data_IF_281903925834
#
_entry.id   IF_281903925834
#
_cell.length_a   1.000
_cell.length_b   1.000
_cell.length_c   1.000
_cell.angle_alpha   90.00
_cell.angle_beta   90.00
_cell.angle_gamma   90.00
#
_symmetry.space_group_name_H-M   'P 1'
#
loop_
_entity.id
_entity.type
_entity.pdbx_description
1 polymer ?
#
# COMPACT_ATOMS: atom_id res chain seq x y z
N UNK A 1 -11.88 0.32 -13.65
CA UNK A 1 -10.46 -0.21 -13.53
C UNK A 1 -10.13 1.34 -13.95
N UNK A 2 -8.91 1.97 -13.50
CA UNK A 2 -8.54 3.41 -13.30
C UNK A 2 -7.16 3.30 -15.22
N UNK A 3 -7.89 4.60 -15.58
CA UNK A 3 -7.33 4.86 -16.76
C UNK A 3 -6.23 5.92 -16.53
N UNK A 4 -5.19 5.55 -16.33
CA UNK A 4 -3.72 6.77 -16.11
C UNK A 4 -4.12 7.66 -17.07
N UNK A 5 -3.09 8.92 -16.87
CA UNK A 5 -3.03 9.71 -18.12
C UNK A 5 -1.58 8.95 -19.06
N UNK A 6 -0.86 8.48 -18.51
CA UNK A 6 0.28 7.74 -19.61
C UNK A 6 -0.32 6.03 -20.54
N UNK A 7 -1.62 6.33 -20.20
CA UNK A 7 -2.62 5.60 -21.20
C UNK A 7 -2.60 4.04 -19.90
N UNK A 8 -2.15 3.91 -18.98
CA UNK A 8 -1.39 2.64 -18.18
C UNK A 8 -3.26 2.09 -17.48
N UNK A 9 -3.39 1.42 -17.86
CA UNK A 9 -4.67 0.62 -16.60
C UNK A 9 -4.11 -0.19 -15.39
N UNK A 10 -5.05 0.80 -14.45
CA UNK A 10 -4.38 -0.47 -13.05
C UNK A 10 -6.36 -0.84 -12.73
N UNK A 11 -6.01 -2.18 -12.89
CA UNK A 11 -7.03 -3.03 -11.91
C UNK A 11 -6.64 -3.36 -10.78
N UNK A 12 -5.63 -4.23 -10.95
CA UNK A 12 -5.27 -4.97 -9.54
C UNK A 12 -3.71 -4.57 -9.55
N UNK A 13 -3.62 -4.06 -7.55
CA UNK A 13 -2.81 -3.22 -7.21
C UNK A 13 -2.00 -4.58 -5.94
N UNK A 14 -0.41 -4.56 -6.00
CA UNK A 14 0.25 -5.22 -5.13
C UNK A 14 0.75 -3.98 -3.82
N UNK A 15 0.29 -4.11 -3.04
CA UNK A 15 0.36 -3.41 -1.99
C UNK A 15 1.78 -3.46 -1.51
N UNK A 16 2.40 -1.36 -1.51
CA UNK A 16 3.93 -1.30 -0.76
C UNK A 16 3.74 -2.20 0.52
N UNK A 17 4.82 -2.87 0.04
CA UNK A 17 5.18 -3.98 1.88
C UNK A 17 4.90 -5.29 0.98
N UNK A 18 4.54 -5.43 -0.22
CA UNK A 18 3.99 -6.98 -0.36
C UNK A 18 4.82 -7.29 -1.45
N UNK A 19 5.39 -8.67 -1.99
CA UNK A 19 6.22 -9.43 -2.74
C UNK A 19 7.30 -8.83 -2.80
N UNK A 20 8.20 -9.17 -1.48
CA UNK A 20 9.22 -8.71 -1.29
C UNK A 20 9.82 -7.23 -1.31
N UNK A 21 8.64 -6.28 -1.14
CA UNK A 21 8.91 -4.89 -1.67
C UNK A 21 9.00 -4.27 -2.88
N UNK A 22 9.28 -5.24 -3.76
CA UNK A 22 10.34 -5.28 -5.19
C UNK A 22 9.30 -5.95 -5.92
N UNK A 23 8.30 -6.64 -5.97
CA UNK A 23 7.55 -7.73 -6.67
C UNK A 23 8.56 -8.96 -7.35
N UNK A 24 9.91 -9.21 -6.81
CA UNK A 24 10.12 -10.58 -7.09
C UNK A 24 9.86 -11.76 -5.76
N UNK A 25 8.57 -11.48 -5.25
CA UNK A 25 8.12 -11.97 -3.99
C UNK A 25 9.52 -12.53 -2.80
N UNK A 26 9.16 -13.07 -1.70
CA UNK A 26 10.21 -13.20 -0.56
C UNK A 26 10.65 -15.06 -1.50
N UNK A 27 12.29 -15.10 -0.84
CA UNK A 27 12.71 -16.63 -1.46
C UNK A 27 11.60 -18.04 -1.18
N UNK A 28 10.76 -17.82 -0.19
CA UNK A 28 9.99 -18.92 0.41
C UNK A 28 9.15 -18.79 -0.72
N UNK A 29 8.46 -17.84 -1.57
CA UNK A 29 7.05 -18.08 -1.98
C UNK A 29 7.93 -18.22 -4.09
N UNK A 30 9.20 -18.68 -3.80
CA UNK A 30 9.75 -18.56 -5.19
C UNK A 30 9.00 -20.12 -6.16
N UNK A 31 9.05 -21.25 -4.81
CA UNK A 31 8.01 -22.81 -5.92
C UNK A 31 6.42 -22.17 -6.25
N UNK A 32 6.25 -21.28 -5.38
CA UNK A 32 4.55 -20.99 -5.70
C UNK A 32 5.07 -19.92 -7.24
N UNK A 33 5.71 -19.54 -7.52
CA UNK A 33 5.56 -18.43 -8.85
C UNK A 33 6.09 -19.93 -9.74
N UNK A 34 7.30 -20.37 -9.41
CA UNK A 34 7.37 -21.77 -11.02
C UNK A 34 6.32 -22.45 -10.79
N UNK A 35 5.12 -22.70 -9.85
CA UNK A 35 3.99 -23.23 -10.36
C UNK A 35 2.79 -22.42 -10.81
N UNK A 36 3.13 -21.15 -10.89
CA UNK A 36 1.99 -20.13 -11.38
C UNK A 36 0.67 -19.61 -10.39
N UNK A 37 1.19 -20.59 -8.91
CA UNK A 37 0.16 -20.19 -8.00
C UNK A 37 0.41 -19.19 -7.42
N UNK A 38 1.21 -18.29 -7.67
CA UNK A 38 2.29 -16.50 -7.22
C UNK A 38 2.26 -16.32 -8.17
N UNK A 39 1.68 -15.07 -9.23
CA UNK A 39 1.96 -14.63 -10.71
C UNK A 39 2.13 -13.08 -10.54
N UNK A 40 3.09 -12.34 -10.12
CA UNK A 40 2.99 -11.21 -9.99
C UNK A 40 3.15 -10.54 -10.80
N UNK A 41 3.07 -10.92 -12.24
CA UNK A 41 2.06 -9.93 -13.59
C UNK A 41 1.29 -9.78 -13.56
N UNK A 42 0.02 -10.45 -13.08
CA UNK A 42 -1.12 -10.08 -12.71
C UNK A 42 -1.81 -8.32 -11.68
N UNK A 43 -0.37 -8.01 -11.04
CA UNK A 43 -0.91 -6.89 -10.56
C UNK A 43 0.16 -5.82 -10.77
N UNK A 44 0.06 -4.43 -10.97
CA UNK A 44 0.84 -3.16 -10.54
C UNK A 44 1.32 -3.58 -9.43
N UNK A 45 2.88 -3.95 -8.99
CA UNK A 45 3.46 -3.69 -7.71
C UNK A 45 4.02 -2.52 -7.59
N UNK A 46 3.15 -2.09 -6.12
CA UNK A 46 3.80 -0.92 -5.36
C UNK A 46 4.83 -1.36 -4.91
N UNK A 47 6.17 -0.15 -4.75
CA UNK A 47 7.43 -0.40 -4.42
C UNK A 47 7.00 -0.12 -2.80
N UNK A 48 7.93 -0.49 -1.91
CA UNK A 48 8.10 -0.12 -0.41
C UNK A 48 8.03 1.43 -0.94
N UNK A 49 7.32 2.22 0.27
CA UNK A 49 7.72 3.60 -0.07
C UNK A 49 9.55 4.19 0.36
N UNK A 50 10.27 5.14 -0.45
CA UNK A 50 11.12 5.34 -0.80
C UNK A 50 11.45 6.19 0.31
N UNK A 51 12.79 6.44 0.91
CA UNK A 51 13.47 7.90 1.37
C UNK A 51 14.88 8.40 0.57
N UNK A 52 14.82 9.48 0.85
CA UNK A 52 16.05 9.81 0.25
C UNK A 52 17.66 9.15 0.33
N UNK A 53 17.93 8.43 1.54
CA UNK A 53 18.29 7.84 2.06
C UNK A 53 17.79 6.23 2.76
N UNK A 54 19.01 5.54 3.36
CA UNK A 54 18.63 4.98 4.28
C UNK A 54 18.12 5.04 5.37
N UNK A 55 16.91 4.28 5.43
CA UNK A 55 16.05 4.50 6.53
C UNK A 55 15.99 3.47 7.56
N UNK A 56 17.01 2.99 8.94
CA UNK A 56 16.61 1.89 9.03
C UNK A 56 15.17 1.03 9.82
N UNK A 57 13.90 2.61 10.19
CA UNK A 57 13.21 1.64 10.72
C UNK A 57 13.43 0.96 11.90
N UNK A 58 11.88 0.50 12.08
CA UNK A 58 11.92 -0.70 13.47
C UNK A 58 12.15 -2.05 13.00
N UNK A 59 12.07 -2.46 11.59
CA UNK A 59 11.99 -3.59 11.34
C UNK A 59 13.52 -4.38 11.25
N UNK A 60 13.57 -5.55 11.92
CA UNK A 60 14.88 -6.55 12.01
C UNK A 60 14.77 -7.11 11.02
N UNK A 61 15.68 -7.73 10.33
CA UNK A 61 15.14 -8.67 9.19
C UNK A 61 15.52 -10.48 9.61
N UNK A 62 16.23 -10.27 11.16
CA UNK A 62 16.43 -11.10 12.07
C UNK A 62 15.04 -11.52 13.28
N UNK A 63 14.68 -10.27 13.53
CA UNK A 63 13.07 -10.87 14.25
C UNK A 63 12.27 -9.74 13.53
N UNK A 64 11.71 -9.99 12.29
CA UNK A 64 10.43 -9.41 11.43
C UNK A 64 9.41 -9.40 12.81
N UNK A 65 9.06 -10.61 13.29
CA UNK A 65 7.66 -10.54 14.99
C UNK A 65 8.23 -9.36 15.61
N UNK A 66 8.90 -8.87 15.37
CA UNK A 66 8.95 -7.48 16.49
C UNK A 66 8.11 -6.44 15.91
N UNK A 67 8.12 -6.04 15.12
CA UNK A 67 7.06 -5.12 14.46
C UNK A 67 5.88 -5.45 13.29
N UNK A 68 5.70 -7.09 13.46
CA UNK A 68 4.45 -7.82 13.12
C UNK A 68 4.10 -8.21 13.97
N UNK A 69 2.69 -8.05 14.28
CA UNK A 69 1.69 -9.14 14.49
C UNK A 69 0.72 -9.58 14.06
N UNK A 70 0.71 -10.95 13.90
CA UNK A 70 -0.71 -11.34 13.49
C UNK A 70 -2.05 -10.96 14.75
N UNK A 71 -3.13 -10.81 14.45
CA UNK A 71 -3.91 -10.71 15.70
C UNK A 71 -5.58 -11.66 15.50
N UNK A 72 -6.15 -12.00 16.33
CA UNK A 72 -7.49 -12.28 16.23
C UNK A 72 -8.35 -11.51 16.11
N UNK A 73 -9.95 -11.64 15.71
CA UNK A 73 -10.58 -10.73 15.58
C UNK A 73 -11.05 -9.89 16.87
N UNK A 74 -11.00 -10.37 17.87
CA UNK A 74 -10.59 -9.36 19.23
C UNK A 74 -9.33 -8.78 19.72
N UNK A 75 -8.44 -8.71 18.28
CA UNK A 75 -7.41 -8.26 18.61
C UNK A 75 -6.19 -8.71 19.35
N UNK A 76 -5.98 -9.68 20.04
CA UNK A 76 -5.47 -10.41 20.77
C UNK A 76 -4.05 -11.01 19.74
N UNK A 77 -2.63 -11.29 20.14
CA UNK A 77 -1.89 -11.44 19.35
C UNK A 77 -1.56 -12.78 19.56
N UNK A 78 -1.44 -13.07 17.56
CA UNK A 78 -1.37 -14.99 17.60
C UNK A 78 0.17 -15.63 17.21
N UNK A 79 0.39 -16.39 17.77
CA UNK A 79 2.21 -16.95 17.76
C UNK A 79 2.09 -17.28 16.06
N UNK A 80 3.30 -16.57 15.20
CA UNK A 80 3.26 -16.51 13.90
C UNK A 80 3.07 -18.25 13.38
N UNK A 81 3.49 -19.22 14.02
CA UNK A 81 3.75 -20.92 13.55
C UNK A 81 1.65 -21.59 13.42
N UNK A 82 1.14 -20.60 14.82
CA UNK A 82 -0.01 -20.80 14.58
C UNK A 82 -0.66 -20.37 13.58
N UNK A 83 -0.39 -19.15 13.19
CA UNK A 83 -1.20 -18.37 12.29
C UNK A 83 -0.74 -18.80 10.97
N UNK A 84 0.38 -19.30 10.91
CA UNK A 84 0.61 -19.71 9.32
C UNK A 84 -0.15 -21.52 9.19
N UNK A 85 0.26 -21.77 10.27
CA UNK A 85 -1.00 -23.52 10.09
C UNK A 85 -1.86 -23.18 9.75
N UNK A 86 -2.91 -22.04 10.70
CA UNK A 86 -4.28 -22.01 10.44
C UNK A 86 -5.04 -20.68 10.26
N UNK A 87 -4.04 -19.98 8.70
CA UNK A 87 -4.39 -18.65 8.36
C UNK A 87 -5.89 -18.43 8.53
N UNK A 88 -7.06 -18.81 8.15
CA UNK A 88 -7.90 -18.58 8.71
C UNK A 88 -8.57 -17.80 10.11
N UNK A 89 -7.69 -18.63 10.89
CA UNK A 89 -7.57 -17.80 12.67
C UNK A 89 -6.99 -16.50 12.93
N UNK A 90 -6.27 -15.64 11.26
CA UNK A 90 -5.84 -14.74 11.38
C UNK A 90 -7.32 -13.37 10.93
N UNK A 91 -7.28 -12.87 12.19
CA UNK A 91 -8.59 -11.34 12.33
C UNK A 91 -7.94 -10.33 11.61
N UNK A 92 -6.33 -10.10 11.50
CA UNK A 92 -5.98 -8.90 11.38
C UNK A 92 -4.25 -9.40 11.65
N UNK A 93 -3.83 -7.98 11.14
CA UNK A 93 -2.30 -8.00 11.41
C UNK A 93 -2.50 -6.21 11.50
N UNK A 94 -1.82 -6.44 12.30
CA UNK A 94 -1.06 -5.22 13.08
C UNK A 94 0.80 -5.11 13.01
N UNK A 95 1.30 -3.82 12.37
CA UNK A 95 2.81 -3.68 11.93
C UNK A 95 3.00 -2.05 12.27
N UNK A 96 4.73 -2.05 12.54
CA UNK A 96 4.67 -1.23 12.78
C UNK A 96 6.13 -1.07 12.69
N UNK A 97 6.74 -1.24 11.13
CA UNK A 97 7.81 -1.31 9.92
C UNK A 97 8.60 -0.27 9.98
N UNK A 98 7.91 1.27 10.50
CA UNK A 98 8.55 2.40 10.52
C UNK A 98 9.16 2.63 9.19
N UNK A 99 9.08 2.53 7.90
CA UNK A 99 9.51 2.69 6.46
C UNK A 99 10.77 2.26 6.73
N UNK A 100 11.40 1.24 7.10
CA UNK A 100 12.14 0.01 6.63
C UNK A 100 12.90 0.27 5.38
N UNK A 101 14.17 0.85 5.11
CA UNK A 101 14.42 0.84 3.52
C UNK A 101 15.83 0.79 3.36
N UNK A 102 16.09 0.64 1.74
CA UNK A 102 17.47 0.99 1.48
C UNK A 102 17.76 2.89 1.16
N UNK A 103 16.61 3.09 0.96
CA UNK A 103 16.74 4.61 0.50
C UNK A 103 16.64 4.56 -1.27
N UNK A 104 16.89 5.45 -2.09
CA UNK A 104 16.03 5.64 -3.71
C UNK A 104 17.42 5.02 -3.93
N UNK A 105 18.40 5.41 -3.90
CA UNK A 105 19.55 5.51 -4.66
C UNK A 105 19.92 3.86 -4.93
N UNK A 106 20.24 3.15 -3.33
CA UNK A 106 20.22 1.90 -3.07
C UNK A 106 18.77 1.27 -4.29
N UNK A 107 17.67 1.53 -4.08
CA UNK A 107 16.77 0.87 -4.57
C UNK A 107 17.06 0.93 -6.39
N UNK A 108 17.31 2.06 -6.74
CA UNK A 108 17.85 2.04 -8.18
C UNK A 108 18.64 1.13 -9.02
N UNK A 109 19.78 1.02 -7.88
CA UNK A 109 20.68 0.10 -8.33
C UNK A 109 20.83 -1.21 -8.30
N UNK A 110 20.13 -1.66 -7.17
CA UNK A 110 20.01 -2.87 -6.62
C UNK A 110 18.55 -3.59 -7.06
N UNK A 111 17.55 -3.08 -6.86
CA UNK A 111 16.08 -3.43 -6.93
C UNK A 111 15.28 -3.03 -8.20
N UNK A 112 15.74 -1.77 -8.76
CA UNK A 112 14.63 -1.55 -9.84
C UNK A 112 15.70 -2.43 -10.94
N UNK A 113 16.87 -2.74 -11.64
CA UNK A 113 17.01 -3.14 -12.65
C UNK A 113 16.50 -4.60 -12.62
N UNK A 114 16.04 -5.45 -11.32
CA UNK A 114 15.76 -6.82 -11.26
C UNK A 114 14.03 -6.36 -11.83
N UNK A 115 13.75 -5.71 -11.36
CA UNK A 115 11.69 -5.23 -11.64
C UNK A 115 11.78 -4.78 -13.50
N UNK A 116 13.07 -4.11 -13.88
CA UNK A 116 12.47 -4.24 -15.14
C UNK A 116 12.63 -5.39 -16.17
N UNK A 117 14.17 -6.01 -15.75
CA UNK A 117 14.06 -7.20 -16.39
C UNK A 117 13.24 -8.36 -16.37
N UNK A 118 12.53 -8.51 -15.39
CA UNK A 118 11.47 -8.59 -15.10
C UNK A 118 10.02 -8.75 -15.70
N UNK A 119 9.88 -7.42 -16.22
CA UNK A 119 8.68 -6.72 -17.12
C UNK A 119 7.29 -6.33 -15.80
N UNK A 120 7.83 -6.05 -14.65
CA UNK A 120 6.88 -5.56 -13.65
C UNK A 120 6.84 -4.14 -13.96
N UNK A 121 5.07 -4.28 -14.06
CA UNK A 121 4.60 -2.75 -14.07
C UNK A 121 4.29 -2.58 -12.81
N UNK A 122 5.42 -1.33 -11.99
CA UNK A 122 5.76 -0.47 -10.62
C UNK A 122 5.12 0.89 -10.54
N UNK A 123 4.81 0.87 -9.54
CA UNK A 123 4.27 2.11 -9.30
C UNK A 123 5.47 2.50 -8.20
N UNK A 124 6.34 3.69 -8.03
CA UNK A 124 7.21 4.21 -7.09
C UNK A 124 6.52 5.04 -5.93
N UNK A 125 6.38 4.08 -4.68
CA UNK A 125 5.80 4.88 -3.12
C UNK A 125 7.24 5.79 -3.09
N UNK A 126 6.66 7.00 -2.70
CA UNK A 126 7.67 8.10 -2.09
C UNK A 126 7.03 8.78 -0.97
N UNK A 127 7.88 9.14 0.13
CA UNK A 127 7.54 10.11 0.86
C UNK A 127 8.72 11.61 0.77
N UNK A 128 8.67 12.28 0.99
CA UNK A 128 9.88 13.31 1.32
C UNK A 128 9.89 14.21 2.47
N UNK A 129 10.99 14.05 3.25
CA UNK A 129 11.22 14.83 4.10
C UNK A 129 11.46 16.30 4.00
N UNK A 130 11.68 17.41 4.55
CA UNK A 130 11.95 18.52 4.11
C UNK A 130 10.55 19.01 3.29
N UNK A 131 9.16 18.62 3.03
CA UNK A 131 7.87 19.56 3.13
C UNK A 131 8.13 18.98 1.06
N UNK A 132 7.62 20.24 0.54
CA UNK A 132 7.30 19.83 -0.86
C UNK A 132 8.71 20.25 -1.98
N UNK A 133 9.97 20.97 -1.32
CA UNK A 133 11.46 20.01 -1.78
C UNK A 133 11.58 18.52 -1.81
N UNK A 134 11.92 18.26 -0.53
CA UNK A 134 12.20 16.71 -0.12
C UNK A 134 11.12 15.77 -1.36
N UNK A 135 10.02 16.12 -1.65
CA UNK A 135 9.22 15.40 -2.56
C UNK A 135 9.50 15.89 -4.32
N UNK A 136 9.99 17.15 -4.38
CA UNK A 136 10.37 17.40 -5.92
C UNK A 136 11.75 16.90 -6.28
N UNK A 137 12.96 16.28 -5.10
CA UNK A 137 14.23 16.05 -5.09
C UNK A 137 13.87 14.35 -5.25
N UNK A 138 13.13 13.97 -4.56
CA UNK A 138 12.73 12.36 -4.44
C UNK A 138 12.36 12.17 -5.71
N UNK A 139 11.02 12.59 -6.35
CA UNK A 139 11.26 12.96 -7.93
C UNK A 139 11.99 12.72 -8.89
N UNK A 140 12.58 13.74 -8.67
CA UNK A 140 13.94 14.00 -9.78
C UNK A 140 14.76 12.76 -9.64
N UNK A 141 14.75 12.26 -8.74
CA UNK A 141 15.67 10.82 -8.92
C UNK A 141 15.30 9.55 -9.73
N UNK A 142 14.06 10.10 -9.82
CA UNK A 142 12.99 8.61 -10.84
C UNK A 142 13.17 9.42 -12.37
N UNK A 143 13.97 10.14 -12.75
CA UNK A 143 14.05 10.67 -14.22
C UNK A 143 14.49 9.22 -14.72
N UNK A 144 13.95 9.20 -15.74
CA UNK A 144 14.88 8.33 -16.63
C UNK A 144 14.77 6.63 -16.44
N UNK A 145 13.79 6.39 -15.46
CA UNK A 145 13.34 5.29 -15.20
C UNK A 145 11.58 5.16 -15.78
N UNK A 146 11.62 3.38 -16.53
CA UNK A 146 10.10 2.73 -16.64
C UNK A 146 9.16 2.63 -15.30
N UNK A 147 8.75 3.34 -15.35
CA UNK A 147 7.64 3.36 -14.27
C UNK A 147 6.15 3.18 -14.07
N UNK A 148 5.53 3.24 -13.93
CA UNK A 148 3.73 3.37 -14.04
C UNK A 148 3.30 5.09 -13.94
N UNK A 149 3.98 4.61 -12.53
CA UNK A 149 3.23 6.13 -11.91
C UNK A 149 4.23 6.28 -10.28
N UNK A 150 4.03 7.66 -9.74
CA UNK A 150 4.57 7.72 -8.51
C UNK A 150 3.29 7.41 -7.17
N UNK A 151 3.66 7.10 -6.23
CA UNK A 151 2.46 7.22 -5.25
C UNK A 151 2.98 7.80 -4.43
N UNK A 152 2.40 9.11 -3.52
CA UNK A 152 2.99 9.87 -2.80
C UNK A 152 2.21 9.80 -1.26
N UNK A 153 3.09 8.71 -0.53
CA UNK A 153 2.56 7.94 0.48
C UNK A 153 2.58 9.11 1.72
N UNK A 154 1.44 10.27 2.10
CA UNK A 154 1.11 11.28 2.97
C UNK A 154 0.71 10.90 3.99
N UNK A 155 0.65 9.26 4.33
CA UNK A 155 -0.07 8.82 5.64
C UNK A 155 0.85 8.12 6.81
N UNK A 156 2.69 8.67 6.70
CA UNK A 156 3.22 7.76 7.26
C UNK A 156 3.46 9.36 8.14
N UNK A 157 3.38 8.69 9.86
CA UNK A 157 3.58 10.03 10.68
C UNK A 157 5.19 10.15 11.15
N UNK A 158 6.18 8.96 10.48
CA UNK A 158 7.59 8.81 10.76
C UNK A 158 8.49 9.76 10.02
N UNK A 159 7.91 10.92 9.34
CA UNK A 159 8.71 11.17 8.44
C UNK A 159 8.30 12.88 8.63
N UNK A 160 7.28 12.95 8.84
CA UNK A 160 6.68 14.53 9.18
C UNK A 160 4.83 14.29 9.82
N UNK A 161 4.82 14.29 10.86
CA UNK A 161 3.70 14.52 11.96
C UNK A 161 2.40 15.34 11.69
N UNK A 162 2.75 16.42 10.71
CA UNK A 162 1.83 17.32 10.45
C UNK A 162 0.93 16.85 9.38
N UNK A 163 1.57 15.65 8.64
CA UNK A 163 1.11 15.32 7.54
C UNK A 163 -0.40 14.48 7.91
N UNK A 164 -0.43 13.98 9.02
CA UNK A 164 -1.85 13.57 9.45
C UNK A 164 -2.80 14.38 10.06
N UNK A 165 -2.87 16.07 9.89
CA UNK A 165 -3.31 17.37 10.57
C UNK A 165 -3.53 18.18 9.60
N UNK A 166 -2.97 18.52 8.89
CA UNK A 166 -2.87 19.69 7.33
C UNK A 166 -2.82 19.42 6.29
N UNK A 167 -3.99 19.75 5.80
CA UNK A 167 -4.71 19.00 4.66
C UNK A 167 -3.68 20.22 3.82
N UNK A 168 -3.00 21.67 4.06
CA UNK A 168 -2.65 22.34 3.16
C UNK A 168 -1.16 21.67 2.77
N UNK A 169 -0.53 20.76 3.55
CA UNK A 169 0.46 20.28 3.63
C UNK A 169 1.08 19.30 2.44
N UNK A 170 0.05 18.48 2.39
CA UNK A 170 -0.72 17.50 1.26
C UNK A 170 -0.42 17.76 0.03
N UNK A 171 -1.69 19.02 0.16
CA UNK A 171 -1.91 19.83 -1.48
C UNK A 171 -0.62 20.36 -1.78
N UNK A 172 0.02 21.06 -1.24
CA UNK A 172 1.58 21.52 -1.36
C UNK A 172 2.22 20.42 -1.86
N UNK A 173 2.67 19.69 -1.21
CA UNK A 173 3.62 18.47 -1.56
C UNK A 173 2.83 17.69 -2.77
N UNK A 174 1.80 17.25 -2.98
CA UNK A 174 1.38 16.90 -4.39
C UNK A 174 1.72 17.98 -5.34
N UNK A 175 1.24 19.10 -5.49
CA UNK A 175 1.60 20.41 -6.52
C UNK A 175 3.42 20.06 -6.92
N UNK A 176 4.22 20.20 -5.68
CA UNK A 176 5.81 20.10 -6.19
C UNK A 176 6.12 18.63 -6.30
N UNK A 177 5.59 17.60 -5.96
CA UNK A 177 5.36 16.51 -7.41
C UNK A 177 5.07 16.66 -8.37
N UNK A 178 3.73 17.15 -8.68
CA UNK A 178 3.53 16.85 -10.21
C UNK A 178 4.20 18.26 -10.96
N UNK A 179 4.98 19.59 -10.50
CA UNK A 179 6.10 20.72 -10.53
C UNK A 179 7.29 19.79 -11.46
N UNK A 180 7.63 18.30 -10.53
CA UNK A 180 8.65 17.55 -10.98
C UNK A 180 8.28 17.03 -11.91
N UNK A 181 7.56 16.02 -12.72
CA UNK A 181 7.14 14.96 -13.17
C UNK A 181 5.73 14.87 -13.34
N UNK A 182 5.32 14.62 -15.03
CA UNK A 182 4.27 14.84 -15.62
C UNK A 182 3.47 13.31 -15.41
N UNK A 183 4.45 11.83 -15.31
CA UNK A 183 3.96 10.83 -14.77
C UNK A 183 3.13 10.85 -14.06
N UNK A 184 1.61 10.01 -13.94
CA UNK A 184 0.41 9.74 -12.70
C UNK A 184 1.28 9.75 -11.83
N UNK A 185 -0.07 10.55 -11.01
CA UNK A 185 0.56 10.51 -9.29
C UNK A 185 -0.86 10.32 -8.58
N UNK A 186 -0.77 9.13 -7.79
CA UNK A 186 -1.25 8.71 -6.43
C UNK A 186 -0.90 9.41 -5.67
N UNK A 187 -2.29 9.44 -4.47
CA UNK A 187 -2.07 9.41 -3.24
C UNK A 187 -2.51 8.56 -2.33
N UNK A 188 -1.91 8.18 -1.36
CA UNK A 188 -2.23 7.45 -0.53
C UNK A 188 -2.26 8.03 0.81
N UNK A 189 -3.43 7.89 1.45
CA UNK A 189 -4.36 8.74 2.65
C UNK A 189 -3.97 7.38 3.87
N UNK A 190 -4.23 8.17 5.14
CA UNK A 190 -4.67 7.34 6.21
C UNK A 190 -6.19 7.52 6.81
N UNK A 191 -6.77 6.48 7.34
CA UNK A 191 -7.94 6.81 7.92
C UNK A 191 -7.97 7.60 8.64
N UNK A 192 -6.66 8.33 9.34
CA UNK A 192 -6.65 9.53 10.52
C UNK A 192 -6.47 11.04 10.15
N UNK A 193 -6.58 11.04 8.84
CA UNK A 193 -6.54 12.16 7.99
C UNK A 193 -7.92 13.01 7.77
N UNK A 194 -8.05 14.01 7.56
CA UNK A 194 -9.02 14.99 7.14
C UNK A 194 -9.35 14.71 5.38
N UNK A 195 -9.42 13.32 5.26
CA UNK A 195 -9.05 12.59 3.99
C UNK A 195 -9.94 13.01 3.01
N UNK A 196 -11.37 13.65 3.01
CA UNK A 196 -12.46 13.86 2.57
C UNK A 196 -12.07 15.32 1.76
N UNK A 197 -11.61 15.98 2.59
CA UNK A 197 -10.64 17.81 1.98
C UNK A 197 -9.42 17.61 1.60
N UNK A 198 -8.76 16.77 1.62
CA UNK A 198 -7.62 16.87 1.38
C UNK A 198 -7.84 16.06 -0.61
N UNK A 199 -8.85 15.25 -0.38
CA UNK A 199 -9.43 14.33 -2.23
C UNK A 199 -10.30 15.59 -2.46
N UNK A 200 -11.11 16.42 -2.50
CA UNK A 200 -11.22 17.85 -2.87
C UNK A 200 -10.29 18.69 -3.38
N UNK A 201 -9.34 18.80 -2.27
CA UNK A 201 -8.50 19.83 -3.19
C UNK A 201 -7.14 19.45 -3.97
N UNK A 202 -7.03 18.10 -3.90
CA UNK A 202 -6.06 17.30 -4.86
C UNK A 202 -6.89 17.00 -6.08
N UNK A 203 -8.08 17.36 -6.24
CA UNK A 203 -8.69 16.92 -7.87
C UNK A 203 -8.12 17.34 -8.90
N UNK A 204 -7.86 16.74 -10.12
CA UNK A 204 -6.80 17.43 -11.37
C UNK A 204 -5.25 17.38 -10.92
N UNK A 205 -4.94 17.12 -9.60
CA UNK A 205 -3.35 17.01 -8.99
C UNK A 205 -2.82 15.19 -9.17
N UNK A 206 -4.02 14.52 -8.88
CA UNK A 206 -3.61 13.33 -8.28
C UNK A 206 -4.96 12.58 -9.31
N UNK A 207 -4.62 11.12 -9.62
CA UNK A 207 -4.76 9.99 -10.33
C UNK A 207 -5.70 9.37 -9.73
N UNK A 208 -5.43 8.57 -8.74
CA UNK A 208 -5.95 7.72 -7.90
C UNK A 208 -6.22 7.98 -6.56
N UNK A 209 -7.01 7.35 -5.98
CA UNK A 209 -6.43 7.30 -4.26
C UNK A 209 -6.05 6.04 -3.81
N UNK A 210 -5.56 5.80 -3.38
CA UNK A 210 -4.81 4.58 -2.57
C UNK A 210 -4.76 4.79 -0.75
N UNK A 211 -5.49 3.35 -0.07
CA UNK A 211 -5.83 3.45 1.41
C UNK A 211 -4.39 2.61 2.03
N UNK A 212 -4.25 3.45 3.48
CA UNK A 212 -2.95 2.40 4.06
C UNK A 212 -4.28 1.97 5.27
N UNK A 213 -3.31 1.40 6.15
CA UNK A 213 -3.92 0.51 7.32
C UNK A 213 -4.45 1.51 8.01
N UNK A 214 -5.06 1.18 9.11
CA UNK A 214 -5.78 2.17 10.08
C UNK A 214 -5.18 1.63 11.51
N UNK A 215 -4.90 2.89 12.25
CA UNK A 215 -4.00 2.78 13.13
C UNK A 215 -4.94 1.61 14.68
N UNK A 216 -4.32 1.11 15.21
CA UNK A 216 -4.85 0.31 16.30
C UNK A 216 -5.51 0.73 17.38
N UNK A 217 -5.79 2.38 17.61
CA UNK A 217 -6.51 2.72 18.66
C UNK A 217 -7.75 2.81 18.18
N UNK A 218 -7.70 3.27 16.63
CA UNK A 218 -9.41 2.89 15.86
C UNK A 218 -10.07 1.84 15.64
N UNK A 219 -9.31 0.60 15.25
CA UNK A 219 -9.70 -0.54 15.01
C UNK A 219 -10.18 -1.16 16.77
N UNK A 220 -9.16 -1.21 17.79
CA UNK A 220 -9.67 -1.83 19.02
C UNK A 220 -9.85 -0.92 20.77
N UNK A 221 -10.16 0.29 20.28
CA UNK A 221 -10.21 1.41 21.13
C UNK A 221 -9.35 1.58 22.26
N UNK A 222 -9.18 1.26 23.62
CA UNK A 222 -8.18 1.38 24.03
C UNK A 222 -7.54 -0.18 24.60
N UNK A 223 -7.76 -0.57 23.75
CA UNK A 223 -7.10 -2.33 24.12
C UNK A 223 -5.68 -1.93 24.40
N UNK A 224 -4.65 -2.22 24.69
CA UNK A 224 -3.09 -1.95 24.48
C UNK A 224 -2.45 -2.96 23.12
N UNK A 225 -1.91 -2.06 22.68
CA UNK A 225 -1.39 -2.95 21.05
C UNK A 225 -0.69 -3.86 21.63
N UNK A 226 -0.21 -5.12 20.95
CA UNK A 226 0.80 -5.90 21.24
C UNK A 226 2.45 -4.96 20.68
N UNK A 227 1.88 -4.01 19.30
CA UNK A 227 3.32 -3.15 19.25
C UNK A 227 2.77 -1.80 20.08
N UNK A 228 2.53 -1.76 21.39
CA UNK A 228 2.70 -0.53 22.11
C UNK A 228 3.89 0.07 22.11
N UNK A 229 4.93 -0.38 22.33
CA UNK A 229 6.28 0.49 22.19
C UNK A 229 6.79 1.02 21.00
N UNK A 230 5.94 0.83 20.08
CA UNK A 230 6.04 1.35 18.44
C UNK A 230 4.79 2.04 18.22
N UNK A 231 4.64 2.96 19.32
CA UNK A 231 3.34 3.69 19.11
C UNK A 231 1.55 3.03 18.66
N UNK A 232 1.93 1.64 18.83
CA UNK A 232 0.66 0.91 18.71
C UNK A 232 0.75 0.03 17.13
N UNK A 233 0.91 0.94 15.83
CA UNK A 233 0.94 0.40 14.63
C UNK A 233 -0.56 0.68 14.19
N UNK A 234 -0.02 0.23 12.73
CA UNK A 234 -1.30 -0.01 11.73
C UNK A 234 -1.68 -1.67 11.38
N UNK A 235 -3.24 -1.57 11.90
CA UNK A 235 -3.67 -2.37 11.19
C UNK A 235 -4.55 -2.66 10.17
N UNK A 236 -4.38 -4.19 9.59
CA UNK A 236 -4.81 -4.34 8.29
C UNK A 236 -5.23 -5.65 8.43
N UNK A 237 -5.96 -6.29 7.26
CA UNK A 237 -6.80 -7.48 6.99
C UNK A 237 -8.36 -7.22 7.42
N UNK A 238 -8.83 -8.64 7.82
CA UNK A 238 -10.40 -8.73 7.98
C UNK A 238 -11.03 -7.39 9.14
N UNK A 239 -10.51 -7.58 10.57
CA UNK A 239 -11.13 -6.39 10.73
C UNK A 239 -10.87 -4.99 11.05
N UNK A 240 -9.88 -4.53 9.87
CA UNK A 240 -9.36 -2.82 9.50
C UNK A 240 -10.73 -2.64 8.42
N UNK A 241 -11.80 -3.73 7.33
CA UNK A 241 -12.17 -3.55 6.49
C UNK A 241 -13.71 -2.98 6.85
N UNK A 242 -14.05 -2.23 7.74
CA UNK A 242 -15.10 -1.76 8.24
C UNK A 242 -14.56 -0.38 8.41
N UNK A 243 -13.86 -0.24 8.39
CA UNK A 243 -12.99 1.53 8.67
C UNK A 243 -12.43 1.84 6.87
N UNK A 244 -11.65 0.90 6.23
CA UNK A 244 -11.41 1.08 4.98
C UNK A 244 -12.27 0.97 4.28
N UNK A 245 -13.48 0.53 4.13
CA UNK A 245 -14.38 0.41 2.87
C UNK A 245 -15.22 1.67 3.85
N UNK A 246 -15.72 2.03 4.99
CA UNK A 246 -16.54 3.43 4.97
C UNK A 246 -15.81 4.57 4.24
N UNK A 247 -14.16 4.65 4.71
CA UNK A 247 -13.91 5.44 3.82
C UNK A 247 -13.24 5.50 2.25
N UNK A 248 -13.52 4.29 1.77
CA UNK A 248 -13.99 4.04 0.41
C UNK A 248 -14.77 4.83 -0.02
N UNK A 249 -16.38 4.13 0.71
CA UNK A 249 -17.41 4.89 0.53
C UNK A 249 -17.43 6.42 1.13
N UNK A 250 -17.13 6.91 1.90
CA UNK A 250 -17.19 8.63 1.53
C UNK A 250 -16.41 9.27 0.87
N UNK A 251 -15.13 8.93 0.80
CA UNK A 251 -14.32 9.22 -0.88
C UNK A 251 -15.19 9.25 -1.94
N UNK A 252 -15.76 8.04 -2.25
CA UNK A 252 -16.12 8.02 -3.25
C UNK A 252 -17.43 8.86 -3.58
N UNK A 253 -18.07 9.44 -2.40
CA UNK A 253 -19.06 10.48 -2.48
C UNK A 253 -18.82 12.04 -2.65
N UNK A 254 -17.57 11.87 -2.35
CA UNK A 254 -16.71 13.47 -1.85
C UNK A 254 -15.72 13.88 -3.13
N UNK A 255 -15.57 13.03 -3.84
CA UNK A 255 -14.43 13.06 -4.97
C UNK A 255 -15.16 12.41 -6.48
N UNK A 256 -14.36 13.07 -7.60
CA UNK A 256 -14.09 12.27 -8.57
C UNK A 256 -13.36 11.20 -8.75
N UNK A 257 -12.13 11.87 -7.91
CA UNK A 257 -11.13 10.73 -7.97
C UNK A 257 -10.56 9.14 -8.38
N UNK A 258 -10.26 8.47 -9.02
CA UNK A 258 -10.99 6.70 -8.77
C UNK A 258 -9.91 6.65 -7.44
N UNK A 259 -10.81 5.36 -6.83
CA UNK A 259 -10.26 4.85 -5.57
C UNK A 259 -9.72 3.41 -5.95
N UNK A 260 -8.66 3.20 -5.19
CA UNK A 260 -7.98 1.99 -5.50
C UNK A 260 -8.13 1.35 -3.94
N UNK A 261 -9.43 0.24 -4.09
CA UNK A 261 -9.94 0.00 -2.61
C UNK A 261 -9.26 -1.19 -2.06
N UNK A 262 -9.32 -0.74 -1.05
CA UNK A 262 -8.27 -2.39 -0.06
C UNK A 262 -9.06 -2.66 0.68
N UNK A 263 -8.27 -4.05 1.80
CA UNK A 263 -9.01 -4.86 2.64
C UNK A 263 -9.62 -6.01 1.79
N UNK A 264 -8.89 -6.36 0.88
CA UNK A 264 -9.58 -7.59 -0.11
C UNK A 264 -8.69 -8.67 1.69
N UNK A 265 -9.49 -9.82 1.85
CA UNK A 265 -9.11 -11.14 2.52
C UNK A 265 -9.96 -11.83 1.73
N UNK A 266 -11.28 -11.94 1.69
CA UNK A 266 -12.18 -13.42 0.46
C UNK A 266 -12.19 -12.79 -0.85
N UNK A 267 -12.64 -13.85 -1.43
CA UNK A 267 -12.94 -13.19 -3.14
C UNK A 267 -14.13 -12.46 -3.50
N UNK A 268 -15.13 -12.65 -2.47
CA UNK A 268 -16.51 -11.59 -2.76
C UNK A 268 -16.09 -10.41 -2.09
N UNK A 269 -15.10 -9.98 -1.36
CA UNK A 269 -14.55 -8.57 -1.21
C UNK A 269 -14.17 -7.95 -2.57
N UNK A 270 -14.16 -8.64 -3.50
CA UNK A 270 -13.61 -8.01 -5.15
C UNK A 270 -14.91 -7.19 -5.47
N UNK A 271 -15.96 -7.93 -5.64
CA UNK A 271 -17.32 -7.37 -5.96
C UNK A 271 -17.74 -6.64 -4.97
N UNK A 272 -18.26 -6.90 -3.96
CA UNK A 272 -17.94 -5.64 -2.49
C UNK A 272 -17.39 -4.48 -3.02
N UNK A 273 -16.07 -4.77 -3.17
CA UNK A 273 -15.33 -3.19 -3.37
C UNK A 273 -15.92 -2.43 -4.51
N UNK A 274 -16.07 -3.28 -5.30
CA UNK A 274 -16.71 -3.07 -6.63
C UNK A 274 -18.00 -1.73 -6.25
N UNK A 275 -19.37 -2.57 -5.63
CA UNK A 275 -20.03 -2.16 -5.55
C UNK A 275 -20.29 -0.64 -3.46
N UNK A 276 -18.71 -0.54 -3.43
CA UNK A 276 -18.48 0.87 -2.60
C UNK A 276 -17.99 1.76 -3.80
N UNK A 277 -18.04 1.17 -5.10
CA UNK A 277 -17.51 2.30 -6.27
C UNK A 277 -15.55 2.58 -5.99
N UNK A 278 -15.19 1.27 -5.78
CA UNK A 278 -13.29 1.22 -5.79
C UNK A 278 -13.47 0.78 -7.37
N UNK A 279 -12.37 1.61 -8.16
CA UNK A 279 -12.42 1.61 -9.70
C UNK A 279 -10.94 0.65 -9.67
N UNK A 280 -10.30 0.48 -8.46
CA UNK A 280 -9.31 -1.05 -8.92
C UNK A 280 -9.51 -1.31 -7.86
N UNK A 281 -8.37 -2.16 -7.47
CA UNK A 281 -8.29 -3.46 -6.20
C UNK A 281 -7.05 -3.70 -5.95
N UNK A 282 -6.98 -3.80 -4.48
CA UNK A 282 -5.16 -3.48 -3.57
C UNK A 282 -5.00 -4.77 -2.66
N UNK A 283 -3.94 -5.52 -3.30
CA UNK A 283 -3.97 -6.66 -2.43
C UNK A 283 -2.69 -6.48 -1.19
N UNK A 284 -3.03 -6.77 -0.01
CA UNK A 284 -1.95 -6.40 0.82
C UNK A 284 -1.77 -7.92 1.65
N UNK A 285 -2.52 -7.67 2.74
CA UNK A 285 -2.45 -8.60 4.09
C UNK A 285 -3.04 -9.77 3.44
N UNK A 286 -3.36 -9.80 2.40
CA UNK A 286 -3.80 -11.31 1.89
C UNK A 286 -2.90 -12.04 1.53
N UNK A 287 -1.55 -11.77 1.29
CA UNK A 287 -0.43 -12.40 0.46
C UNK A 287 0.37 -12.95 1.73
N UNK A 288 -0.23 -12.84 3.48
CA UNK A 288 0.19 -13.88 3.98
C UNK A 288 -0.44 -15.32 3.49
N UNK A 289 -1.08 -15.45 2.96
CA UNK A 289 -2.12 -16.60 1.92
C UNK A 289 -1.18 -16.39 0.41
N UNK A 290 -0.15 -16.55 0.18
CA UNK A 290 0.19 -16.51 -1.30
C UNK A 290 0.07 -16.26 -2.24
N UNK A 291 -1.11 -17.44 -2.55
CA UNK A 291 -1.78 -18.40 -3.38
C UNK A 291 -2.81 -17.43 -3.87
N UNK A 292 -3.60 -17.10 -2.80
CA UNK A 292 -4.99 -16.55 -2.89
C UNK A 292 -5.03 -15.46 -3.82
N UNK A 293 -4.30 -14.20 -3.51
CA UNK A 293 -4.70 -13.24 -4.92
C UNK A 293 -4.27 -13.30 -6.13
N UNK A 294 -3.78 -14.11 -6.60
CA UNK A 294 -3.54 -14.81 -8.01
C UNK A 294 -4.41 -15.92 -8.36
N UNK A 295 -5.36 -16.62 -7.50
CA UNK A 295 -6.47 -17.50 -7.81
C UNK A 295 -7.51 -16.46 -7.87
N UNK A 296 -7.37 -15.29 -6.91
CA UNK A 296 -8.62 -14.58 -6.90
C UNK A 296 -8.98 -13.59 -8.13
N UNK A 297 -7.51 -13.16 -8.69
CA UNK A 297 -7.61 -12.01 -10.19
C UNK A 297 -7.68 -12.86 -11.10
N UNK A 298 -7.54 -14.68 -10.92
CA UNK A 298 -7.41 -15.18 -11.86
C UNK A 298 -9.16 -15.77 -12.35
N UNK A 299 -9.71 -15.89 -11.03
CA UNK A 299 -11.11 -16.37 -11.38
C UNK A 299 -11.87 -14.73 -11.42
N UNK A 300 -11.76 -13.96 -11.39
CA UNK A 300 -12.40 -12.66 -11.61
C UNK A 300 -12.20 -12.24 -13.07
N UNK A 301 -11.59 -12.98 -13.21
CA UNK A 301 -10.78 -12.42 -15.12
C UNK A 301 -12.12 -13.38 -16.06
N UNK A 302 -11.96 -14.56 -15.52
CA UNK A 302 -12.53 -15.64 -16.26
C UNK A 302 -14.27 -15.34 -15.88
N UNK A 303 -14.32 -14.99 -14.80
CA UNK A 303 -16.19 -14.60 -15.08
C UNK A 303 -16.08 -12.90 -15.57
N UNK A 304 -15.61 -12.34 -15.62
CA UNK A 304 -16.07 -10.78 -16.45
C UNK A 304 -15.74 -11.30 -17.88
N UNK A 305 -14.56 -11.99 -18.39
CA UNK A 305 -15.42 -12.19 -19.82
C UNK A 305 -16.22 -13.21 -20.06
N UNK A 306 -17.07 -13.84 -19.62
CA UNK A 306 -18.45 -14.97 -19.78
C UNK A 306 -19.23 -14.10 -19.96
#
# INVERSE_FOLDING_TARGET
>A
MIKLSNGHQLEFVAASGSLAFDGRGWPWEWPLRWTGLLDPRLFTVTAKTLLPTEWKGNLRWAHPFDVLKFVSREGNPINPAIAIARRGSIGGVVNAIGLTGPGIDKWLKRDYPVIESKGYKVIVSITGPGGGQGCFEMVKRLEGINIVGIEFNASCPNTDPTLLQNPDIVVAQCRAIKEATDRPLLLKLSYSQPYCEIAKRVEGLVEAISINTVPWKLVFGDKASPLARYGGGGVSGPVAQPFIWRMISELARTTSIPIIGAGVWEYEDIARLKTLRASAIHFGTIFFHPWKPTSYVKKWMEVRYE
#
